data_IF_627855769395
#
_entry.id   IF_627855769395
#
_cell.length_a   1.000
_cell.length_b   1.000
_cell.length_c   1.000
_cell.angle_alpha   90.00
_cell.angle_beta   90.00
_cell.angle_gamma   90.00
#
_symmetry.space_group_name_H-M   'P 1'
#
loop_
_entity.id
_entity.type
_entity.pdbx_description
1 polymer ?
#
# COMPACT_ATOMS: atom_id res chain seq x y z
N UNK A 1 -19.27 26.90 6.08
CA UNK A 1 -19.29 26.12 4.78
C UNK A 1 -17.72 25.06 4.95
N UNK A 2 -17.36 24.03 5.16
CA UNK A 2 -17.40 23.48 5.35
C UNK A 2 -15.82 23.39 3.80
N UNK A 3 -14.63 23.66 4.23
CA UNK A 3 -13.84 23.87 3.34
C UNK A 3 -13.29 22.23 3.07
N UNK A 4 -13.15 22.02 1.72
CA UNK A 4 -13.27 20.60 1.36
C UNK A 4 -11.41 20.59 1.34
N UNK A 5 -10.79 19.98 2.18
CA UNK A 5 -9.29 19.60 2.79
C UNK A 5 -8.96 18.27 2.68
N UNK A 6 -7.42 18.16 2.01
CA UNK A 6 -7.15 16.96 1.49
C UNK A 6 -7.59 15.39 0.54
N UNK A 7 -8.10 14.53 0.59
CA UNK A 7 -8.59 13.57 -0.22
C UNK A 7 -10.00 13.94 -0.51
N UNK A 8 -10.49 14.75 -0.06
CA UNK A 8 -12.21 15.24 -0.13
C UNK A 8 -12.19 16.08 -1.10
N UNK A 9 -10.61 17.15 -1.37
CA UNK A 9 -10.62 17.85 -2.80
C UNK A 9 -10.27 16.92 -3.81
N UNK A 10 -11.06 16.68 -5.02
CA UNK A 10 -10.99 15.54 -5.88
C UNK A 10 -9.72 15.74 -6.82
N UNK A 11 -8.79 17.21 -6.86
CA UNK A 11 -7.45 17.26 -7.77
C UNK A 11 -6.50 16.49 -6.55
N UNK A 12 -6.95 17.13 -5.76
CA UNK A 12 -5.56 16.87 -4.31
C UNK A 12 -5.36 14.88 -4.58
N UNK A 13 -6.55 14.12 -4.26
CA UNK A 13 -6.75 12.93 -4.61
C UNK A 13 -6.31 12.55 -5.83
N UNK A 14 -6.58 12.74 -6.86
CA UNK A 14 -5.98 12.62 -8.31
C UNK A 14 -4.73 12.21 -8.08
N UNK A 15 -3.80 13.36 -7.58
CA UNK A 15 -2.22 13.21 -7.81
C UNK A 15 -1.58 11.88 -6.83
N UNK A 16 -2.53 12.38 -5.47
CA UNK A 16 -2.25 11.51 -4.40
C UNK A 16 -2.48 9.65 -5.08
N UNK A 17 -3.26 9.37 -5.50
CA UNK A 17 -3.50 8.41 -5.78
C UNK A 17 -2.54 7.72 -7.20
N UNK A 18 -2.66 8.09 -8.05
CA UNK A 18 -1.45 8.67 -9.14
C UNK A 18 -0.10 8.37 -8.56
N UNK A 19 0.58 8.73 -7.61
CA UNK A 19 1.91 8.13 -7.09
C UNK A 19 1.97 6.66 -6.69
N UNK A 20 0.81 7.04 -5.46
CA UNK A 20 0.64 5.60 -4.91
C UNK A 20 0.68 4.23 -6.08
N UNK A 21 0.01 4.63 -7.03
CA UNK A 21 0.19 3.07 -8.02
C UNK A 21 1.24 3.10 -9.03
N UNK A 22 1.53 4.31 -9.29
CA UNK A 22 3.06 4.01 -9.83
C UNK A 22 4.10 3.72 -9.00
N UNK A 23 4.08 3.62 -7.37
CA UNK A 23 4.73 2.92 -6.47
C UNK A 23 3.93 1.24 -5.90
N UNK A 24 3.22 1.26 -6.48
CA UNK A 24 2.07 -0.32 -6.39
C UNK A 24 2.61 -1.19 -7.51
N UNK A 25 2.85 -0.34 -8.76
CA UNK A 25 3.18 -1.37 -10.32
C UNK A 25 4.55 -1.76 -10.16
N UNK A 26 5.84 -0.72 -9.74
CA UNK A 26 6.96 -1.09 -9.58
C UNK A 26 7.31 -1.80 -8.64
N UNK A 27 6.57 -1.88 -7.17
CA UNK A 27 6.38 -2.99 -6.29
C UNK A 27 5.86 -4.56 -7.01
N UNK A 28 5.13 -4.12 -7.71
CA UNK A 28 4.21 -5.91 -8.57
C UNK A 28 5.16 -6.24 -9.38
N UNK A 29 6.10 -5.53 -10.19
CA UNK A 29 6.89 -5.73 -11.08
C UNK A 29 7.83 -6.71 -10.36
N UNK A 30 9.07 -5.92 -9.14
CA UNK A 30 9.61 -6.12 -8.79
C UNK A 30 9.42 -7.75 -7.74
N UNK A 31 8.08 -8.06 -7.65
CA UNK A 31 7.63 -9.17 -6.80
C UNK A 31 7.30 -10.09 -7.82
N UNK A 32 6.65 -9.90 -9.01
CA UNK A 32 6.92 -10.83 -9.82
C UNK A 32 8.03 -11.70 -10.33
N UNK A 33 8.93 -10.30 -10.49
CA UNK A 33 10.47 -11.12 -10.83
C UNK A 33 11.05 -11.66 -9.68
N UNK A 34 11.02 -11.48 -7.97
CA UNK A 34 11.64 -12.29 -7.61
C UNK A 34 10.55 -13.72 -7.48
N UNK A 35 9.37 -14.02 -7.64
CA UNK A 35 8.72 -14.89 -7.19
C UNK A 35 9.17 -15.72 -8.77
N UNK A 36 9.30 -15.16 -9.82
CA UNK A 36 9.54 -15.74 -11.28
C UNK A 36 11.08 -16.23 -11.37
N UNK A 37 11.94 -15.56 -10.12
CA UNK A 37 13.41 -16.18 -9.99
C UNK A 37 13.03 -17.42 -9.29
N UNK A 38 12.28 -17.35 -8.11
CA UNK A 38 12.46 -18.18 -7.23
C UNK A 38 11.78 -19.97 -7.79
N UNK A 39 10.96 -19.61 -8.37
CA UNK A 39 10.66 -21.05 -9.37
C UNK A 39 11.13 -21.34 -10.44
N UNK A 40 11.84 -20.46 -10.99
CA UNK A 40 13.01 -20.86 -11.82
C UNK A 40 14.10 -21.30 -11.15
N UNK A 41 14.12 -21.20 -10.01
CA UNK A 41 15.17 -21.77 -9.11
C UNK A 41 14.90 -22.99 -9.35
N UNK A 42 13.60 -23.39 -8.18
CA UNK A 42 12.90 -24.42 -7.97
C UNK A 42 13.16 -25.47 -9.55
N UNK A 43 12.52 -24.77 -10.13
CA UNK A 43 12.54 -25.53 -11.47
C UNK A 43 13.92 -26.30 -11.96
N UNK A 44 14.79 -25.71 -11.64
CA UNK A 44 16.35 -26.41 -11.82
C UNK A 44 16.67 -27.51 -10.94
N UNK A 45 16.38 -27.07 -9.60
CA UNK A 45 16.42 -28.44 -8.88
C UNK A 45 15.68 -29.27 -8.79
N UNK A 46 14.17 -28.98 -8.62
CA UNK A 46 13.47 -30.58 -8.92
C UNK A 46 12.96 -30.83 -9.82
N UNK A 47 13.03 -30.66 -10.98
CA UNK A 47 12.68 -30.45 -12.41
C UNK A 47 11.42 -30.51 -12.71
N UNK A 48 10.61 -31.07 -13.70
CA UNK A 48 9.31 -30.27 -14.16
C UNK A 48 8.35 -29.95 -12.94
N UNK A 49 7.68 -28.90 -13.16
CA UNK A 49 6.87 -28.81 -12.02
C UNK A 49 4.93 -28.86 -12.25
N UNK A 50 4.02 -29.44 -11.71
CA UNK A 50 2.81 -29.14 -12.24
C UNK A 50 2.40 -27.97 -12.87
N UNK A 51 1.31 -27.39 -13.61
CA UNK A 51 0.80 -26.00 -13.52
C UNK A 51 0.07 -25.73 -12.32
N UNK A 52 -0.65 -26.78 -11.43
CA UNK A 52 -1.46 -26.08 -9.89
C UNK A 52 -0.32 -25.34 -9.04
N UNK A 53 0.48 -26.05 -9.41
CA UNK A 53 1.61 -26.14 -8.26
C UNK A 53 2.10 -24.46 -8.11
N UNK A 54 2.37 -24.61 -9.69
CA UNK A 54 2.93 -23.24 -10.39
C UNK A 54 2.11 -21.87 -9.62
N UNK A 55 0.99 -22.11 -10.74
CA UNK A 55 -0.28 -21.05 -10.16
C UNK A 55 -0.53 -20.77 -8.49
N UNK A 56 -0.53 -21.99 -7.74
CA UNK A 56 -0.53 -21.69 -6.11
C UNK A 56 0.63 -20.91 -5.95
N UNK A 57 1.56 -21.24 -6.02
CA UNK A 57 2.75 -20.92 -5.27
C UNK A 57 3.19 -18.82 -6.04
N UNK A 58 2.18 -19.06 -6.99
CA UNK A 58 2.32 -17.07 -7.44
C UNK A 58 1.27 -16.70 -6.69
N UNK A 59 -0.21 -17.16 -6.69
CA UNK A 59 -0.91 -16.91 -5.91
C UNK A 59 -0.99 -16.67 -4.36
N UNK A 60 -0.54 -17.52 -4.07
CA UNK A 60 0.35 -17.27 -2.48
C UNK A 60 1.24 -16.36 -2.30
N UNK A 61 2.46 -16.54 -3.04
CA UNK A 61 3.63 -15.77 -2.41
C UNK A 61 3.24 -13.77 -2.78
N UNK A 62 2.82 -13.83 -4.37
CA UNK A 62 2.73 -12.50 -4.93
C UNK A 62 1.87 -11.85 -4.51
N UNK A 63 0.50 -12.62 -4.10
CA UNK A 63 -0.94 -11.75 -3.46
C UNK A 63 -0.70 -11.59 -2.40
N UNK A 64 -0.79 -12.27 -1.36
CA UNK A 64 0.46 -11.59 0.05
C UNK A 64 1.12 -10.63 -0.03
N UNK A 65 2.35 -11.16 -0.75
CA UNK A 65 3.51 -9.95 -0.65
C UNK A 65 2.46 -8.65 -0.92
N UNK A 66 2.02 -8.40 -2.59
CA UNK A 66 1.07 -7.07 -3.02
C UNK A 66 0.64 -6.80 -2.06
N UNK A 67 -0.54 -7.28 -0.85
CA UNK A 67 -1.22 -7.37 0.33
C UNK A 67 -0.61 -6.57 1.65
N UNK A 68 0.40 -7.40 1.86
CA UNK A 68 1.39 -6.80 2.82
C UNK A 68 1.72 -5.39 2.42
N UNK A 69 2.36 -5.32 1.22
CA UNK A 69 2.81 -4.06 0.48
C UNK A 69 1.77 -2.94 0.54
N UNK A 70 1.15 -3.44 -0.40
CA UNK A 70 -0.67 -2.37 -0.41
C UNK A 70 -1.00 -1.89 0.87
N UNK A 71 -0.84 -2.81 1.78
CA UNK A 71 -1.64 -2.03 3.19
C UNK A 71 -0.23 -1.09 3.85
N UNK A 72 0.65 -1.35 3.56
CA UNK A 72 1.69 -0.14 4.18
C UNK A 72 1.82 0.63 3.49
N UNK A 73 1.69 0.85 2.19
CA UNK A 73 1.49 1.60 1.22
C UNK A 73 0.36 2.86 1.41
N UNK A 74 -0.58 2.31 1.87
CA UNK A 74 -2.28 2.95 2.12
C UNK A 74 -1.89 3.74 3.77
N UNK A 75 -1.03 2.53 4.42
CA UNK A 75 -0.91 3.93 5.87
C UNK A 75 -0.10 5.19 5.75
N UNK A 76 0.65 5.07 5.13
CA UNK A 76 1.52 6.02 4.57
C UNK A 76 0.33 6.96 3.82
N UNK A 77 -0.43 6.96 2.56
CA UNK A 77 -0.88 7.78 2.26
C UNK A 77 -2.09 8.23 3.13
N UNK A 78 -2.47 7.52 4.16
CA UNK A 78 -3.22 7.73 5.04
C UNK A 78 -2.76 9.13 6.09
N UNK A 79 -1.34 8.80 6.34
CA UNK A 79 -0.92 9.80 7.33
C UNK A 79 -0.25 10.92 6.31
N UNK A 80 -0.28 10.97 5.16
CA UNK A 80 0.47 11.99 4.55
C UNK A 80 -0.85 12.59 4.29
N UNK A 81 -1.92 12.63 4.23
CA UNK A 81 -3.21 13.37 3.68
C UNK A 81 -3.88 14.29 4.83
N UNK A 82 -2.96 14.67 5.86
CA UNK A 82 -3.30 15.15 7.44
C UNK A 82 -4.64 15.35 7.32
N UNK A 83 -5.15 13.76 7.50
CA UNK A 83 -6.74 13.62 7.99
C UNK A 83 -6.29 13.34 9.72
N UNK A 84 -4.81 13.08 10.14
CA UNK A 84 -4.80 12.76 11.51
C UNK A 84 -4.79 14.12 12.14
N UNK A 85 -4.00 15.32 11.78
CA UNK A 85 -3.94 16.94 11.86
C UNK A 85 -5.25 17.85 12.16
N UNK A 86 -6.43 17.22 11.67
CA UNK A 86 -7.80 17.46 11.60
C UNK A 86 -8.68 17.80 12.82
N UNK A 87 -7.83 16.53 13.87
CA UNK A 87 -8.71 16.41 15.30
C UNK A 87 -8.42 17.67 15.69
N UNK A 88 -9.28 18.45 15.53
CA UNK A 88 -9.67 19.38 16.37
C UNK A 88 -9.53 19.05 18.11
N UNK A 89 -8.35 19.50 18.72
CA UNK A 89 -8.75 19.01 20.18
C UNK A 89 -9.64 20.03 20.82
N UNK A 90 -10.81 19.68 21.00
CA UNK A 90 -11.69 20.02 21.85
C UNK A 90 -11.41 20.00 23.52
N UNK A 91 -10.30 19.47 23.99
CA UNK A 91 -9.84 19.51 25.34
C UNK A 91 -9.55 20.76 25.61
N UNK A 92 -8.16 21.40 24.43
CA UNK A 92 -7.78 22.65 24.76
C UNK A 92 -8.44 23.93 24.81
N UNK A 93 -10.04 23.96 24.50
CA UNK A 93 -10.91 24.87 24.53
C UNK A 93 -11.97 24.92 25.89
N UNK A 94 -11.67 23.52 26.73
CA UNK A 94 -12.14 23.32 27.80
C UNK A 94 -11.06 23.65 29.13
N UNK A 95 -10.03 23.35 29.00
CA UNK A 95 -9.01 23.37 29.93
C UNK A 95 -8.38 24.85 30.05
N UNK A 96 -8.68 25.97 30.82
CA UNK A 96 -7.45 27.16 30.91
C UNK A 96 -6.25 26.20 31.32
N UNK A 97 -5.40 25.99 31.13
CA UNK A 97 -4.17 26.05 32.13
C UNK A 97 -3.25 27.13 31.63
N UNK A 98 -3.65 27.56 33.10
CA UNK A 98 -2.66 28.79 33.93
C UNK A 98 -1.09 28.59 33.75
N UNK A 99 -0.36 29.45 33.18
CA UNK A 99 1.17 29.54 33.19
C UNK A 99 1.74 29.25 34.69
#
# INVERSE_FOLDING_TARGET
MTEKKGLDDPRIAAIAWSRFRRIMLWMALIGALCVGAALLFLRLWTGPMPVHMIIATILGVWLTFMLGTGLMALVFLSAGTGHDDQVMDRLKDEVPLDD
#
